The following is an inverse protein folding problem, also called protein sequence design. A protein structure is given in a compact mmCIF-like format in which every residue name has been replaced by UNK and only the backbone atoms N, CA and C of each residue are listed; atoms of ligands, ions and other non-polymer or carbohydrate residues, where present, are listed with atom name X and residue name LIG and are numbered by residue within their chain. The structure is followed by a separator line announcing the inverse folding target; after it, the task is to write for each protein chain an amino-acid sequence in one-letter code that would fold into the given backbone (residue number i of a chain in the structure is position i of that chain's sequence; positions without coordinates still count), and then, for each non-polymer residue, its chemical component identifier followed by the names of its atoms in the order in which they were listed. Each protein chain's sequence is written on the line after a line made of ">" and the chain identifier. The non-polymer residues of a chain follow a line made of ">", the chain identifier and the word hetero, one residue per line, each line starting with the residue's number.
data_IF_548792319280
#
_entry.id   IF_548792319280
#
_cell.length_a   1.000
_cell.length_b   1.000
_cell.length_c   1.000
_cell.angle_alpha   90.00
_cell.angle_beta   90.00
_cell.angle_gamma   90.00
#
_symmetry.space_group_name_H-M   'P 1'
#
loop_
_entity.id
_entity.type
_entity.pdbx_description
1 polymer ?
#
# COMPACT_ATOMS: atom_id res chain seq x y z
N UNK A 1 78.09 30.83 33.37
CA UNK A 1 79.50 31.31 32.19
C UNK A 1 78.77 30.01 31.48
N UNK A 2 79.33 31.07 30.08
CA UNK A 2 79.58 30.90 28.71
C UNK A 2 79.87 29.16 28.56
N UNK A 3 79.65 28.11 27.40
CA UNK A 3 78.86 28.55 26.31
C UNK A 3 78.85 27.52 25.29
N UNK A 4 77.81 27.41 24.50
CA UNK A 4 78.04 26.76 23.03
C UNK A 4 78.45 25.29 22.54
N UNK A 5 77.14 24.06 21.77
CA UNK A 5 77.85 23.82 20.60
C UNK A 5 78.47 22.54 20.61
N UNK A 6 77.81 21.50 20.25
CA UNK A 6 77.86 20.91 18.96
C UNK A 6 76.98 20.25 18.32
N UNK A 7 76.26 20.41 17.03
CA UNK A 7 75.62 19.72 16.21
C UNK A 7 76.60 18.37 15.68
N UNK A 8 75.62 17.24 15.91
CA UNK A 8 75.36 15.89 14.85
C UNK A 8 74.12 15.50 14.50
N UNK A 9 73.70 14.88 13.24
CA UNK A 9 72.64 14.39 13.41
C UNK A 9 72.88 13.09 13.33
N UNK A 10 71.82 12.53 13.42
CA UNK A 10 71.09 10.86 12.91
C UNK A 10 70.26 10.36 13.25
N UNK A 11 68.73 11.31 12.31
CA UNK A 11 67.52 10.22 12.23
C UNK A 11 67.24 9.07 13.30
N UNK A 12 66.29 8.60 13.92
CA UNK A 12 65.69 7.65 14.10
C UNK A 12 64.02 7.83 14.17
N UNK A 13 63.41 8.67 13.78
CA UNK A 13 62.13 8.26 13.80
C UNK A 13 61.67 7.54 13.34
N UNK A 14 61.88 6.16 13.88
CA UNK A 14 61.19 4.41 12.57
C UNK A 14 59.38 5.08 12.51
N UNK A 15 58.90 5.65 11.97
CA UNK A 15 57.49 5.51 11.43
C UNK A 15 57.49 3.79 11.03
N UNK A 16 56.68 3.44 11.80
CA UNK A 16 56.64 2.24 11.75
C UNK A 16 55.42 2.11 10.61
N UNK A 17 56.02 1.48 9.31
CA UNK A 17 55.31 1.18 8.11
C UNK A 17 53.83 1.08 8.34
N UNK A 18 53.00 1.56 8.42
CA UNK A 18 51.56 1.32 8.23
C UNK A 18 51.16 0.20 7.18
N UNK A 19 51.08 -0.87 7.18
CA UNK A 19 51.48 -2.26 6.32
C UNK A 19 49.60 -1.81 6.12
N UNK A 20 49.52 -1.47 5.00
CA UNK A 20 48.31 -1.69 3.94
C UNK A 20 48.70 -2.73 3.17
N UNK A 21 48.39 -3.96 3.98
CA UNK A 21 48.15 -5.29 3.24
C UNK A 21 47.83 -4.77 1.90
N UNK A 22 47.97 -4.72 1.09
CA UNK A 22 47.65 -4.93 -0.34
C UNK A 22 46.73 -6.18 -1.03
N UNK A 23 45.84 -6.28 -0.84
CA UNK A 23 44.92 -7.49 -0.65
C UNK A 23 45.06 -8.08 -2.24
N UNK A 24 45.49 -9.25 -2.65
CA UNK A 24 45.20 -9.99 -3.72
C UNK A 24 43.80 -9.58 -4.77
N UNK A 25 44.36 -10.10 -5.92
CA UNK A 25 43.51 -9.96 -6.89
C UNK A 25 42.13 -10.27 -6.47
N UNK A 26 42.58 -12.08 -5.74
CA UNK A 26 41.29 -12.88 -5.53
C UNK A 26 40.72 -12.45 -4.35
N UNK A 27 41.43 -11.90 -3.21
CA UNK A 27 40.77 -11.55 -2.27
C UNK A 27 39.92 -10.34 -2.07
N UNK A 28 40.28 -9.71 -2.96
CA UNK A 28 39.46 -8.50 -3.41
C UNK A 28 37.74 -8.50 -4.31
N UNK A 29 38.18 -9.91 -5.22
CA UNK A 29 37.25 -10.72 -5.71
C UNK A 29 35.90 -11.04 -4.52
N UNK A 30 36.20 -12.00 -3.54
CA UNK A 30 35.99 -12.75 -2.43
C UNK A 30 35.12 -11.30 -1.91
N UNK A 31 36.04 -10.70 -1.18
CA UNK A 31 35.57 -9.29 -0.42
C UNK A 31 34.10 -8.90 -1.02
N UNK A 32 34.14 -8.58 -2.22
CA UNK A 32 32.81 -8.21 -3.05
C UNK A 32 31.79 -9.21 -2.89
N UNK A 33 32.53 -10.23 -3.44
CA UNK A 33 31.04 -11.44 -3.23
C UNK A 33 30.44 -11.59 -1.81
N UNK A 34 31.50 -11.03 -1.09
CA UNK A 34 30.54 -10.97 0.66
C UNK A 34 29.77 -9.90 0.82
N UNK A 35 30.54 -8.78 0.51
CA UNK A 35 29.74 -7.38 0.18
C UNK A 35 28.55 -7.32 -0.31
N UNK A 36 27.96 -8.03 -1.84
CA UNK A 36 27.16 -8.27 -2.06
C UNK A 36 26.59 -9.13 -1.56
N UNK A 37 26.41 -10.47 -0.55
CA UNK A 37 26.14 -11.77 0.00
C UNK A 37 25.01 -10.62 0.76
N UNK A 38 25.93 -9.55 2.09
CA UNK A 38 25.30 -8.78 2.97
C UNK A 38 24.22 -7.87 2.38
N UNK A 39 24.62 -7.51 1.03
CA UNK A 39 23.51 -6.50 0.72
C UNK A 39 22.05 -7.17 0.03
N UNK A 40 22.10 -8.43 -0.67
CA UNK A 40 21.11 -9.13 -0.92
C UNK A 40 20.35 -9.46 0.40
N UNK A 41 21.16 -10.17 1.70
CA UNK A 41 20.28 -10.33 2.88
C UNK A 41 19.55 -9.36 3.23
N UNK A 42 20.53 -8.40 3.11
CA UNK A 42 19.62 -6.87 3.55
C UNK A 42 18.58 -6.66 2.98
N UNK A 43 18.15 -6.36 1.58
CA UNK A 43 17.44 -6.13 0.56
C UNK A 43 16.08 -6.95 0.88
N UNK A 44 16.28 -8.45 0.62
CA UNK A 44 15.51 -9.67 1.38
C UNK A 44 14.56 -9.58 2.78
N UNK A 45 15.59 -9.04 3.36
CA UNK A 45 15.07 -8.84 4.92
C UNK A 45 13.79 -7.65 4.81
N UNK A 46 14.12 -6.23 3.88
CA UNK A 46 13.74 -5.32 4.18
C UNK A 46 12.28 -5.61 2.80
N UNK A 47 12.21 -6.28 2.11
CA UNK A 47 11.64 -6.73 1.22
C UNK A 47 9.99 -7.48 1.42
N UNK A 48 10.66 -8.50 2.36
CA UNK A 48 9.56 -9.11 3.25
C UNK A 48 8.78 -8.27 4.41
N UNK A 49 9.30 -7.89 5.02
CA UNK A 49 8.77 -6.81 5.72
C UNK A 49 8.17 -6.11 5.06
N UNK A 50 8.36 -4.99 4.04
CA UNK A 50 7.22 -4.58 2.96
C UNK A 50 6.42 -5.66 2.52
N UNK A 51 6.33 -6.42 2.61
CA UNK A 51 5.25 -7.66 1.60
C UNK A 51 4.27 -8.01 2.54
N UNK A 52 4.77 -8.35 4.12
CA UNK A 52 4.05 -7.98 5.32
C UNK A 52 3.03 -6.65 5.36
N UNK A 53 3.56 -5.46 5.17
CA UNK A 53 2.63 -4.29 5.72
C UNK A 53 2.08 -4.02 4.52
N UNK A 54 2.34 -4.43 3.19
CA UNK A 54 1.37 -4.51 2.26
C UNK A 54 -0.46 -5.68 2.24
N UNK A 55 0.66 -6.79 2.71
CA UNK A 55 -0.73 -7.40 3.18
C UNK A 55 -1.94 -7.24 4.14
N UNK A 56 -1.44 -6.38 5.35
CA UNK A 56 -2.09 -6.30 6.50
C UNK A 56 -3.11 -4.74 6.14
N UNK A 57 -2.65 -4.10 5.14
CA UNK A 57 -3.27 -2.84 4.39
C UNK A 57 -4.14 -3.13 3.41
N UNK A 58 -3.94 -4.27 2.30
CA UNK A 58 -4.67 -4.83 2.00
C UNK A 58 -6.09 -5.10 2.43
N UNK A 59 -6.26 -5.83 3.87
CA UNK A 59 -6.96 -6.02 4.48
C UNK A 59 -7.72 -4.99 5.50
N UNK A 60 -7.05 -4.08 5.59
CA UNK A 60 -7.42 -2.60 6.27
C UNK A 60 -8.41 -1.72 4.83
N UNK A 61 -7.68 -2.01 3.70
CA UNK A 61 -8.59 -1.67 2.56
C UNK A 61 -10.00 -2.16 2.57
N UNK A 62 -10.25 -3.73 2.41
CA UNK A 62 -11.82 -4.45 2.53
C UNK A 62 -12.26 -3.76 3.58
N UNK A 63 -12.03 -3.95 4.76
CA UNK A 63 -12.86 -3.58 5.87
C UNK A 63 -12.96 -2.15 5.66
N UNK A 64 -12.82 -1.27 5.42
CA UNK A 64 -12.59 0.39 4.88
C UNK A 64 -14.06 -0.02 3.70
N UNK A 65 -13.68 -0.42 2.66
CA UNK A 65 -14.83 -0.93 1.50
C UNK A 65 -16.21 -1.48 2.11
N UNK A 66 -16.10 -2.29 2.80
CA UNK A 66 -17.24 -2.84 3.33
C UNK A 66 -18.00 -1.85 4.57
N UNK A 67 -17.32 -1.42 5.35
CA UNK A 67 -18.27 0.21 5.94
C UNK A 67 -18.29 1.17 4.99
N UNK A 68 -17.64 1.78 4.08
CA UNK A 68 -18.37 2.49 2.71
C UNK A 68 -19.68 2.07 2.02
N UNK A 69 -19.29 0.85 1.74
CA UNK A 69 -20.69 0.13 0.98
C UNK A 69 -21.83 0.04 2.17
N UNK A 70 -21.68 0.02 3.61
CA UNK A 70 -22.76 -0.18 4.14
C UNK A 70 -23.20 1.09 4.68
N UNK A 71 -22.25 2.65 4.59
CA UNK A 71 -22.50 4.03 4.30
C UNK A 71 -23.97 3.85 3.27
N UNK A 72 -23.62 3.77 2.25
CA UNK A 72 -24.33 3.88 1.31
C UNK A 72 -25.38 3.02 0.80
N UNK A 73 -25.42 1.70 1.34
CA UNK A 73 -26.95 0.96 1.83
C UNK A 73 -27.70 1.80 2.32
N UNK A 74 -27.13 2.39 3.82
CA UNK A 74 -28.51 3.29 4.38
C UNK A 74 -28.86 4.06 3.76
N UNK A 75 -28.09 5.24 2.81
CA UNK A 75 -27.91 6.22 2.69
C UNK A 75 -29.19 5.98 1.25
N UNK A 76 -29.01 4.64 0.19
CA UNK A 76 -29.77 4.54 -0.57
C UNK A 76 -31.25 4.46 0.03
N UNK A 77 -30.79 3.49 1.18
CA UNK A 77 -32.29 3.33 1.92
C UNK A 77 -33.41 4.24 2.47
N UNK A 78 -32.95 4.84 2.96
CA UNK A 78 -33.28 6.63 3.40
C UNK A 78 -33.71 7.04 1.96
N UNK A 79 -33.27 7.39 0.98
CA UNK A 79 -33.68 7.86 -0.34
C UNK A 79 -35.01 7.12 -0.73
N UNK A 80 -34.90 5.83 -0.99
CA UNK A 80 -35.93 4.82 -1.17
C UNK A 80 -37.11 5.26 -0.06
N UNK A 81 -37.16 5.43 1.00
CA UNK A 81 -38.00 6.00 2.19
C UNK A 81 -38.78 6.99 1.64
N UNK A 82 -37.86 8.29 1.24
CA UNK A 82 -38.68 9.52 0.57
C UNK A 82 -39.54 9.11 -0.18
N UNK A 83 -39.65 8.20 -1.08
CA UNK A 83 -40.47 7.85 -2.36
C UNK A 83 -41.20 6.94 -2.30
N UNK A 84 -40.91 6.09 -1.47
CA UNK A 84 -42.37 4.98 -1.14
C UNK A 84 -42.21 5.27 0.43
N UNK A 85 -43.66 5.57 0.78
CA UNK A 85 -43.48 5.57 2.36
C UNK A 85 -43.70 4.05 3.10
N UNK A 86 -42.85 3.80 3.66
CA UNK A 86 -42.75 2.54 4.03
C UNK A 86 -43.19 3.05 5.56
N UNK A 87 -43.91 1.46 6.38
CA UNK A 87 -44.09 1.83 7.13
C UNK A 87 -42.98 1.84 8.68
N UNK A 88 -42.63 2.31 9.46
CA UNK A 88 -41.52 3.31 10.37
C UNK A 88 -40.90 1.26 11.06
N UNK A 89 -41.52 0.13 11.16
CA UNK A 89 -41.09 -0.49 11.51
C UNK A 89 -40.53 -1.54 10.78
N UNK A 90 -41.00 -1.56 9.23
CA UNK A 90 -40.61 -2.09 8.44
C UNK A 90 -39.00 -1.31 7.74
N UNK A 91 -39.33 -0.22 7.95
CA UNK A 91 -37.51 0.70 7.62
C UNK A 91 -36.81 0.33 8.70
N UNK A 92 -36.78 0.35 10.00
CA UNK A 92 -35.94 -0.24 10.88
C UNK A 92 -35.83 -1.84 10.87
N UNK A 93 -36.55 -2.54 10.67
CA UNK A 93 -36.04 -4.20 10.30
C UNK A 93 -35.30 -3.88 9.29
N UNK A 94 -35.57 -3.59 8.06
CA UNK A 94 -34.64 -3.43 7.28
C UNK A 94 -32.76 -2.44 7.32
N UNK A 95 -33.21 -1.33 7.77
CA UNK A 95 -32.13 -0.93 8.14
C UNK A 95 -31.26 -2.05 9.37
N UNK A 96 -31.67 -2.59 10.26
CA UNK A 96 -30.79 -3.54 11.13
C UNK A 96 -30.47 -4.90 10.23
N UNK A 97 -31.24 -4.99 8.86
CA UNK A 97 -30.68 -6.12 8.51
C UNK A 97 -29.60 -5.81 7.67
N UNK A 98 -29.49 -4.77 6.94
CA UNK A 98 -28.53 -4.20 6.06
C UNK A 98 -26.89 -3.56 7.21
N UNK A 99 -27.32 -3.65 8.34
CA UNK A 99 -26.41 -3.74 9.57
C UNK A 99 -25.50 -4.73 9.71
N UNK A 100 -26.43 -5.92 10.23
CA UNK A 100 -26.33 -7.23 10.47
C UNK A 100 -25.33 -8.13 9.46
N UNK A 101 -25.83 -7.53 8.12
CA UNK A 101 -25.10 -8.43 6.79
C UNK A 101 -23.61 -7.25 6.55
N UNK A 102 -23.60 -6.10 7.04
CA UNK A 102 -22.57 -5.38 6.89
C UNK A 102 -21.48 -6.04 7.71
N UNK A 103 -21.87 -5.94 9.12
CA UNK A 103 -21.54 -6.22 10.12
C UNK A 103 -20.14 -7.47 10.45
N UNK A 104 -20.94 -8.66 9.64
CA UNK A 104 -20.49 -9.79 9.46
C UNK A 104 -18.98 -9.86 8.59
N UNK A 105 -19.12 -9.73 7.81
CA UNK A 105 -17.52 -9.28 6.85
C UNK A 105 -16.69 -8.02 7.49
N UNK A 106 -16.92 -7.28 7.70
CA UNK A 106 -16.69 -5.98 8.62
C UNK A 106 -16.12 -6.76 9.56
N UNK A 107 -16.20 -7.22 10.54
CA UNK A 107 -15.58 -8.13 11.85
C UNK A 107 -14.56 -8.90 11.63
N UNK A 108 -15.44 -9.95 10.23
CA UNK A 108 -14.00 -10.78 9.27
C UNK A 108 -12.88 -10.60 8.92
N UNK A 109 -12.95 -9.23 8.41
CA UNK A 109 -11.83 -8.68 8.12
C UNK A 109 -10.81 -7.59 8.92
N UNK A 110 -11.76 -7.10 9.97
CA UNK A 110 -10.82 -6.87 11.24
C UNK A 110 -10.07 -7.82 11.75
N UNK A 111 -10.59 -9.26 12.18
CA UNK A 111 -10.33 -10.41 12.89
C UNK A 111 -8.79 -10.63 11.79
N UNK A 112 -9.13 -10.92 10.46
CA UNK A 112 -8.41 -11.28 9.46
C UNK A 112 -6.84 -10.48 9.87
N UNK A 113 -6.91 -8.82 9.83
CA UNK A 113 -6.29 -8.10 9.40
C UNK A 113 -5.22 -8.29 11.11
N UNK A 114 -5.79 -8.59 12.13
CA UNK A 114 -5.08 -8.67 13.61
C UNK A 114 -4.00 -9.95 13.43
N UNK A 115 -4.83 -11.08 12.69
CA UNK A 115 -4.25 -12.43 12.57
C UNK A 115 -3.11 -12.31 11.60
N UNK A 116 -3.14 -11.13 10.45
CA UNK A 116 -2.17 -11.40 9.32
C UNK A 116 -1.11 -10.58 9.93
N UNK A 117 -1.68 -9.40 10.71
CA UNK A 117 -0.57 -8.34 11.33
C UNK A 117 0.48 -9.36 12.67
N UNK A 118 -0.12 -10.55 13.40
CA UNK A 118 0.72 -11.11 14.44
C UNK A 118 1.57 -11.68 13.92
N UNK A 119 1.03 -12.42 12.83
CA UNK A 119 1.56 -13.51 11.79
C UNK A 119 2.59 -12.80 11.76
N UNK A 120 2.32 -12.01 10.88
CA UNK A 120 4.34 -10.87 10.15
C UNK A 120 4.54 -10.02 11.57
N UNK A 121 4.14 -10.24 12.27
CA UNK A 121 5.28 -10.02 13.64
C UNK A 121 6.18 -10.91 13.86
N UNK A 122 5.64 -11.78 14.47
CA UNK A 122 6.29 -13.10 14.54
C UNK A 122 7.33 -13.31 13.57
N UNK A 123 6.78 -13.67 12.52
CA UNK A 123 7.92 -13.41 11.23
C UNK A 123 8.92 -12.68 10.96
N UNK A 124 8.86 -11.28 11.10
CA UNK A 124 9.78 -10.53 11.12
C UNK A 124 10.53 -10.31 12.65
N UNK A 125 10.26 -11.03 13.67
CA UNK A 125 11.11 -11.39 14.88
C UNK A 125 11.79 -12.46 14.28
N UNK A 126 11.11 -12.97 13.69
CA UNK A 126 12.29 -14.59 13.66
C UNK A 126 13.11 -14.18 12.53
N UNK A 127 12.68 -13.64 10.96
CA UNK A 127 14.04 -12.99 10.09
C UNK A 127 15.16 -11.81 10.88
N UNK A 128 14.89 -11.27 12.15
CA UNK A 128 15.69 -10.15 12.96
C UNK A 128 16.63 -11.32 13.46
N UNK A 129 16.17 -12.96 14.35
CA UNK A 129 16.65 -13.50 15.14
C UNK A 129 17.14 -14.71 14.51
N UNK A 130 17.10 -14.44 13.09
CA UNK A 130 18.01 -15.59 12.28
C UNK A 130 18.99 -14.39 11.43
N UNK A 131 19.52 -14.28 13.01
CA UNK A 131 21.49 -13.82 12.65
C UNK A 131 21.96 -14.96 12.25
N UNK A 132 22.52 -14.85 10.28
CA UNK A 132 23.06 -15.91 9.62
C UNK A 132 21.80 -16.52 9.26
N UNK A 133 21.00 -16.16 8.26
CA UNK A 133 20.58 -16.54 7.24
C UNK A 133 21.61 -17.19 6.27
N UNK A 134 22.00 -18.35 6.54
CA UNK A 134 22.82 -19.08 5.78
C UNK A 134 24.14 -18.14 5.14
N UNK A 135 24.91 -17.09 5.84
CA UNK A 135 25.52 -16.86 5.86
C UNK A 135 27.02 -17.94 5.47
N UNK A 136 27.23 -17.84 4.50
CA UNK A 136 28.73 -18.36 4.45
C UNK A 136 29.97 -18.22 4.79
N UNK A 137 30.53 -18.56 6.05
CA UNK A 137 31.24 -18.77 6.58
C UNK A 137 32.76 -18.59 6.27
N UNK A 138 33.61 -18.06 6.24
CA UNK A 138 35.35 -17.50 5.83
C UNK A 138 35.26 -18.41 7.08
N UNK A 139 36.19 -19.60 6.79
CA UNK A 139 36.95 -20.52 7.70
C UNK A 139 39.03 -19.84 7.50
N UNK A 140 38.81 -19.18 8.13
CA UNK A 140 40.10 -18.48 8.55
C UNK A 140 41.52 -19.21 8.55
N UNK A 141 41.27 -20.11 9.50
CA UNK A 141 42.30 -21.40 9.25
C UNK A 141 42.97 -21.95 7.65
N UNK A 142 42.08 -22.03 7.07
CA UNK A 142 42.24 -22.74 5.24
C UNK A 142 42.74 -21.56 4.95
N UNK A 143 42.96 -19.80 4.92
CA UNK A 143 43.04 -18.63 4.23
C UNK A 143 44.44 -19.17 3.47
N UNK A 144 45.41 -20.20 3.91
CA UNK A 144 46.30 -20.32 2.57
C UNK A 144 46.29 -21.42 1.78
N UNK A 145 45.15 -21.93 2.12
CA UNK A 145 44.64 -23.17 0.83
C UNK A 145 43.96 -22.86 -0.30
N UNK A 146 44.39 -22.74 -1.12
CA UNK A 146 44.35 -22.44 -2.86
C UNK A 146 42.98 -22.58 -3.10
N UNK A 147 42.68 -24.08 -3.15
CA UNK A 147 41.45 -25.02 -3.43
C UNK A 147 40.45 -24.66 -2.07
N UNK A 148 40.91 -24.19 -1.04
CA UNK A 148 39.56 -23.95 -0.46
C UNK A 148 38.57 -22.68 -0.55
N UNK A 149 40.05 -21.48 -0.96
CA UNK A 149 39.30 -20.27 -1.72
C UNK A 149 38.62 -20.29 -2.67
N UNK A 150 38.74 -20.99 -3.80
CA UNK A 150 37.92 -21.50 -4.67
C UNK A 150 36.49 -21.85 -4.60
N UNK A 151 36.11 -22.83 -3.60
CA UNK A 151 35.56 -23.76 -3.20
C UNK A 151 34.39 -22.23 -2.56
N UNK A 152 35.30 -21.51 -1.80
CA UNK A 152 34.33 -20.44 -0.83
C UNK A 152 33.88 -19.65 -2.07
N UNK A 153 34.60 -18.89 -3.17
CA UNK A 153 34.20 -18.09 -3.92
C UNK A 153 32.63 -19.03 -4.72
N UNK A 154 33.30 -20.06 -5.13
CA UNK A 154 31.93 -21.34 -5.97
C UNK A 154 30.69 -21.14 -4.80
N UNK A 155 30.99 -21.34 -3.50
CA UNK A 155 29.80 -21.03 -2.56
C UNK A 155 29.13 -19.40 -2.80
N UNK A 156 29.80 -18.31 -2.57
CA UNK A 156 29.51 -17.15 -2.64
C UNK A 156 29.04 -16.94 -3.84
N UNK A 157 29.22 -16.86 -5.06
CA UNK A 157 28.84 -17.18 -6.44
C UNK A 157 27.47 -17.94 -6.45
N UNK A 158 26.96 -18.84 -5.82
CA UNK A 158 25.96 -19.64 -5.78
C UNK A 158 24.67 -19.30 -4.83
N UNK A 159 25.79 -18.84 -3.43
CA UNK A 159 24.38 -17.97 -2.30
C UNK A 159 23.88 -16.99 -3.19
N UNK A 160 24.52 -16.59 -3.64
CA UNK A 160 24.27 -14.65 -4.34
C UNK A 160 23.32 -14.73 -5.47
N UNK A 161 23.34 -15.57 -6.25
CA UNK A 161 22.31 -16.60 -7.37
C UNK A 161 21.24 -16.47 -6.94
N UNK A 162 21.30 -17.34 -5.88
CA UNK A 162 19.98 -17.89 -5.26
C UNK A 162 19.48 -16.81 -4.52
N UNK A 163 19.60 -16.05 -4.21
CA UNK A 163 19.59 -14.78 -2.76
C UNK A 163 19.34 -14.00 -3.86
N UNK A 164 19.68 -13.38 -4.84
CA UNK A 164 19.51 -12.22 -5.78
C UNK A 164 17.95 -12.88 -6.39
N UNK A 165 17.96 -14.16 -6.79
CA UNK A 165 16.50 -14.63 -7.34
C UNK A 165 15.48 -14.90 -6.36
N UNK A 166 15.62 -14.89 -4.77
CA UNK A 166 14.22 -14.68 -4.26
C UNK A 166 13.78 -13.25 -4.06
N UNK A 167 15.26 -11.90 -3.88
CA UNK A 167 15.07 -10.59 -4.43
C UNK A 167 13.87 -10.44 -5.35
N UNK A 168 14.59 -10.85 -6.66
CA UNK A 168 13.74 -10.63 -7.86
C UNK A 168 12.31 -11.28 -7.78
N UNK A 169 12.23 -11.85 -6.82
CA UNK A 169 10.52 -12.89 -6.99
C UNK A 169 9.62 -11.65 -5.73
N UNK A 170 10.53 -11.00 -4.75
CA UNK A 170 9.75 -10.40 -3.84
C UNK A 170 9.35 -9.52 -3.61
N UNK A 171 10.34 -8.92 -5.05
CA UNK A 171 9.92 -7.34 -5.97
C UNK A 171 9.05 -7.21 -6.68
N UNK A 172 8.49 -8.26 -7.32
CA UNK A 172 7.17 -8.74 -8.67
C UNK A 172 6.33 -8.93 -7.44
N UNK A 173 6.04 -10.00 -6.43
CA UNK A 173 5.59 -10.20 -5.52
C UNK A 173 4.93 -8.65 -4.85
N UNK A 174 5.83 -7.67 -4.07
CA UNK A 174 5.11 -6.34 -3.67
C UNK A 174 4.71 -5.54 -4.81
N UNK A 175 4.97 -5.19 -6.49
CA UNK A 175 4.66 -4.92 -7.72
C UNK A 175 3.05 -5.44 -7.44
N UNK A 176 2.71 -7.00 -7.40
CA UNK A 176 1.62 -6.86 -7.67
C UNK A 176 0.63 -6.93 -6.37
N UNK A 177 1.27 -6.87 -5.44
CA UNK A 177 0.35 -6.46 -4.04
C UNK A 177 0.07 -4.65 -4.10
N UNK A 178 1.03 -4.31 -4.44
CA UNK A 178 1.16 -2.58 -4.86
C UNK A 178 -0.30 -2.30 -5.93
N UNK A 179 -0.16 -2.91 -6.92
CA UNK A 179 -1.35 -2.60 -8.28
C UNK A 179 -2.19 -3.21 -7.62
N UNK A 180 -2.72 -4.26 -6.67
CA UNK A 180 -3.99 -4.69 -6.15
C UNK A 180 -3.98 -3.68 -5.12
N UNK A 181 -3.72 -3.31 -4.57
CA UNK A 181 -3.50 -1.97 -3.40
C UNK A 181 -4.38 -0.84 -3.74
N UNK A 182 -3.85 -0.62 -5.23
CA UNK A 182 -4.09 1.10 -5.80
C UNK A 182 -5.49 0.76 -6.13
N UNK A 183 -5.42 -0.51 -6.88
CA UNK A 183 -7.17 -0.59 -7.00
C UNK A 183 -8.20 -0.58 -6.43
N UNK A 184 -7.69 -1.40 -5.11
CA UNK A 184 -8.95 -1.05 -3.91
C UNK A 184 -8.91 -0.04 -3.57
N UNK A 185 -8.22 0.99 -3.50
CA UNK A 185 -7.72 2.01 -2.80
C UNK A 185 -9.11 3.11 -3.75
N UNK A 186 -8.53 2.85 -5.25
CA UNK A 186 -9.32 3.82 -5.99
C UNK A 186 -10.53 3.50 -5.66
N UNK A 187 -11.03 2.21 -6.28
CA UNK A 187 -12.45 1.98 -5.88
C UNK A 187 -13.11 2.32 -4.76
N UNK A 188 -12.80 2.49 -3.42
CA UNK A 188 -13.03 2.52 -2.11
C UNK A 188 -13.52 4.48 -2.19
N UNK A 189 -12.11 5.23 -2.70
CA UNK A 189 -12.57 6.52 -3.29
C UNK A 189 -13.42 7.54 -3.91
N UNK A 190 -13.35 6.32 -5.15
CA UNK A 190 -15.00 6.32 -6.60
C UNK A 190 -15.97 6.03 -5.64
N UNK A 191 -16.22 5.53 -5.25
CA UNK A 191 -17.05 4.69 -4.69
C UNK A 191 -17.89 5.66 -3.55
N UNK A 192 -17.03 6.31 -3.08
CA UNK A 192 -17.62 7.70 -2.17
C UNK A 192 -17.84 8.09 -2.23
N UNK A 193 -16.62 9.02 -3.15
CA UNK A 193 -17.01 10.43 -4.30
C UNK A 193 -18.37 10.63 -4.41
N UNK A 194 -18.82 9.22 -5.21
CA UNK A 194 -20.11 9.29 -6.10
C UNK A 194 -21.01 9.50 -5.55
N UNK A 195 -21.22 8.50 -4.32
CA UNK A 195 -22.74 8.12 -2.96
C UNK A 195 -22.68 9.91 -2.12
N UNK A 196 -21.34 10.79 -1.73
CA UNK A 196 -21.56 12.16 -1.64
C UNK A 196 -22.04 12.85 -2.46
N UNK A 197 -21.47 12.91 -3.83
CA UNK A 197 -22.25 13.56 -4.79
C UNK A 197 -23.66 13.30 -5.11
N UNK A 198 -24.17 12.01 -5.10
CA UNK A 198 -25.11 12.27 -5.49
C UNK A 198 -26.32 12.12 -4.16
N UNK A 199 -25.66 12.02 -2.51
CA UNK A 199 -26.36 12.63 -1.51
C UNK A 199 -26.47 14.03 -1.31
N UNK A 200 -25.53 14.87 -2.03
CA UNK A 200 -25.91 16.21 -2.01
C UNK A 200 -26.11 16.92 -2.73
N UNK A 201 -26.31 16.04 -4.57
CA UNK A 201 -27.32 16.50 -5.54
C UNK A 201 -28.93 16.29 -5.05
N UNK A 202 -28.91 15.39 -4.70
CA UNK A 202 -30.22 14.67 -4.11
C UNK A 202 -31.12 15.45 -3.12
N UNK A 203 -30.37 15.93 -1.78
CA UNK A 203 -30.25 16.99 -0.61
C UNK A 203 -30.68 18.34 -1.67
N UNK A 204 -29.95 18.96 -1.91
CA UNK A 204 -30.11 20.37 -2.40
C UNK A 204 -31.15 20.51 -3.32
N UNK A 205 -31.48 19.46 -4.27
CA UNK A 205 -32.95 19.61 -5.17
C UNK A 205 -34.35 19.48 -4.27
N UNK A 206 -34.42 19.05 -3.27
CA UNK A 206 -34.90 18.29 -1.70
C UNK A 206 -35.14 19.88 -1.44
N UNK A 207 -34.28 20.81 -0.88
CA UNK A 207 -34.10 21.75 -0.22
C UNK A 207 -34.50 23.15 -0.89
N UNK A 208 -34.39 22.73 -2.45
CA UNK A 208 -34.86 23.75 -3.28
C UNK A 208 -36.20 23.46 -3.42
N UNK A 209 -36.83 22.27 -3.78
CA UNK A 209 -38.54 22.20 -4.11
C UNK A 209 -39.10 22.93 -2.78
N UNK A 210 -38.58 22.08 -1.33
CA UNK A 210 -39.62 22.56 -0.19
C UNK A 210 -39.45 23.68 0.10
N UNK A 211 -38.25 24.68 -0.28
CA UNK A 211 -37.97 25.83 0.34
C UNK A 211 -37.66 25.13 2.39
N UNK A 212 -37.72 24.71 2.88
CA UNK A 212 -38.05 24.33 4.04
C UNK A 212 -36.40 24.74 4.77
N UNK A 213 -36.19 25.34 5.71
CA UNK A 213 -34.73 25.91 6.20
C UNK A 213 -34.32 24.86 6.65
N UNK A 214 -35.12 23.72 7.35
CA UNK A 214 -34.13 22.11 7.65
C UNK A 214 -33.94 21.41 6.63
N UNK A 215 -34.35 21.62 5.27
CA UNK A 215 -33.74 20.75 4.18
C UNK A 215 -32.30 21.49 3.53
N UNK A 216 -32.59 23.01 3.97
CA UNK A 216 -31.43 23.46 3.24
C UNK A 216 -29.82 23.61 4.36
N UNK A 217 -30.34 23.40 5.53
CA UNK A 217 -29.36 23.12 6.57
C UNK A 217 -28.60 22.26 6.19
N UNK A 218 -29.54 20.83 6.08
CA UNK A 218 -29.53 19.47 5.84
C UNK A 218 -28.22 19.61 4.44
N UNK A 219 -28.74 19.98 3.31
CA UNK A 219 -27.62 20.25 2.12
C UNK A 219 -26.71 20.87 2.80
N UNK A 220 -26.38 22.16 3.17
CA UNK A 220 -25.15 23.06 3.50
C UNK A 220 -24.33 21.73 4.73
N UNK A 221 -24.98 21.09 5.27
CA UNK A 221 -24.36 19.92 6.03
C UNK A 221 -23.27 18.94 5.27
N UNK A 222 -23.74 18.54 3.92
CA UNK A 222 -23.17 17.22 3.42
C UNK A 222 -22.39 18.61 2.38
N UNK A 223 -21.91 19.80 2.39
CA UNK A 223 -21.39 20.58 1.39
C UNK A 223 -19.36 20.18 1.53
N UNK A 224 -19.50 20.31 3.20
CA UNK A 224 -17.98 20.13 3.64
C UNK A 224 -17.82 18.45 3.44
N UNK A 225 -18.45 17.35 3.51
CA UNK A 225 -18.39 16.28 3.56
C UNK A 225 -18.21 16.14 2.25
N UNK A 226 -18.68 16.20 1.06
CA UNK A 226 -18.89 16.58 -0.45
C UNK A 226 -16.83 17.18 -0.90
N UNK A 227 -16.89 18.18 -0.48
CA UNK A 227 -15.61 18.69 -0.70
C UNK A 227 -14.19 17.96 -0.42
N UNK A 228 -14.43 17.56 0.58
CA UNK A 228 -13.56 16.65 1.44
C UNK A 228 -13.45 15.02 1.01
N UNK A 229 -14.37 14.40 0.73
CA UNK A 229 -14.41 13.39 -0.31
C UNK A 229 -13.79 13.45 -1.55
N UNK A 230 -13.93 14.60 -1.93
CA UNK A 230 -13.50 15.52 -3.67
C UNK A 230 -12.41 15.62 -3.75
N UNK A 231 -11.64 16.57 -2.95
CA UNK A 231 -10.34 16.61 -2.44
C UNK A 231 -9.49 15.38 -2.35
N UNK A 232 -10.01 14.63 -1.65
CA UNK A 232 -9.34 12.81 -1.37
C UNK A 232 -9.44 12.25 -2.88
N UNK A 233 -10.45 12.39 -3.60
CA UNK A 233 -10.29 11.41 -4.51
C UNK A 233 -9.20 11.72 -5.57
N UNK A 234 -9.36 13.46 -5.15
CA UNK A 234 -8.52 13.83 -6.61
C UNK A 234 -7.20 13.68 -6.46
N UNK A 235 -6.59 13.96 -4.78
CA UNK A 235 -5.28 13.50 -4.73
C UNK A 235 -4.94 11.86 -4.71
N UNK A 236 -5.79 11.26 -4.55
CA UNK A 236 -5.64 9.81 -4.42
C UNK A 236 -6.31 9.15 -5.67
N UNK A 237 -6.40 9.24 -6.99
CA UNK A 237 -7.17 8.57 -7.66
C UNK A 237 -6.65 9.10 -8.80
N UNK A 238 -6.64 10.75 -9.15
CA UNK A 238 -6.36 11.32 -9.97
C UNK A 238 -4.76 11.38 -10.86
N UNK A 239 -3.60 10.71 -9.68
CA UNK A 239 -2.27 10.80 -10.38
C UNK A 239 -2.27 9.33 -11.73
N UNK A 240 -3.35 8.12 -11.01
CA UNK A 240 -3.51 6.79 -11.87
C UNK A 240 -4.47 6.68 -13.20
N UNK A 241 -5.35 8.11 -13.23
CA UNK A 241 -6.42 7.57 -14.28
C UNK A 241 -5.50 8.62 -15.54
N UNK A 242 -4.82 9.58 -14.88
CA UNK A 242 -4.02 10.60 -16.39
C UNK A 242 -3.10 10.14 -17.17
N UNK A 243 -2.79 8.29 -16.90
CA UNK A 243 -2.36 7.57 -17.93
C UNK A 243 -3.32 6.77 -19.22
N UNK A 244 -4.78 7.23 -18.79
CA UNK A 244 -6.03 6.51 -19.51
C UNK A 244 -7.02 6.77 -19.66
N UNK A 245 -6.92 8.27 -20.28
CA UNK A 245 -8.68 8.77 -20.07
C UNK A 245 -9.81 8.32 -21.28
N UNK A 246 -8.95 8.44 -21.99
CA UNK A 246 -9.94 8.03 -23.53
C UNK A 246 -10.92 7.08 -24.01
N UNK A 247 -10.31 6.02 -23.66
CA UNK A 247 -11.35 5.11 -24.12
C UNK A 247 -12.80 4.63 -22.99
N UNK A 248 -12.60 5.04 -21.21
CA UNK A 248 -13.47 4.90 -20.15
C UNK A 248 -14.58 5.56 -20.14
N UNK A 249 -14.16 7.06 -20.27
CA UNK A 249 -15.03 7.95 -20.31
C UNK A 249 -15.70 8.37 -21.40
N UNK A 250 -15.65 7.78 -22.93
CA UNK A 250 -16.52 7.46 -23.80
C UNK A 250 -17.42 6.61 -23.65
N UNK A 251 -17.16 5.50 -23.38
CA UNK A 251 -18.35 4.35 -22.87
C UNK A 251 -18.82 4.74 -21.49
N UNK A 252 -18.52 5.43 -20.85
CA UNK A 252 -19.54 6.00 -19.79
C UNK A 252 -20.54 6.98 -20.17
N UNK A 253 -19.69 7.94 -20.62
CA UNK A 253 -20.77 9.25 -21.46
C UNK A 253 -21.65 8.57 -22.65
N UNK A 254 -21.70 7.33 -23.25
CA UNK A 254 -22.61 6.78 -24.04
C UNK A 254 -23.35 5.76 -22.89
N UNK A 255 -23.25 5.47 -21.86
CA UNK A 255 -24.33 4.38 -21.31
C UNK A 255 -25.12 5.69 -20.37
N UNK A 256 -24.66 6.82 -19.88
CA UNK A 256 -25.65 7.74 -19.42
C UNK A 256 -26.21 8.30 -19.99
N UNK A 257 -25.75 8.90 -21.28
CA UNK A 257 -26.67 8.74 -22.26
C UNK A 257 -27.79 8.04 -22.53
N UNK A 258 -27.50 6.86 -22.86
CA UNK A 258 -28.55 5.85 -23.15
C UNK A 258 -29.74 5.22 -22.19
N UNK A 259 -29.11 5.92 -20.70
CA UNK A 259 -30.12 6.33 -19.51
C UNK A 259 -30.97 7.17 -19.46
N UNK A 260 -30.53 7.90 -19.53
CA UNK A 260 -30.84 9.55 -19.93
C UNK A 260 -31.74 9.28 -20.52
N UNK A 261 -31.62 9.07 -22.21
CA UNK A 261 -32.79 8.39 -23.16
C UNK A 261 -34.05 8.29 -22.69
N UNK A 262 -33.91 6.65 -22.22
CA UNK A 262 -34.30 5.50 -21.53
C UNK A 262 -35.62 6.32 -20.92
N UNK A 263 -34.76 6.99 -19.50
CA UNK A 263 -36.21 7.90 -18.81
C UNK A 263 -36.92 8.70 -19.39
N UNK A 264 -36.31 9.65 -20.18
CA UNK A 264 -36.97 10.38 -20.66
C UNK A 264 -38.02 9.94 -21.28
N UNK A 265 -37.55 8.78 -22.28
CA UNK A 265 -38.91 7.97 -23.05
C UNK A 265 -39.99 7.38 -21.97
N UNK A 266 -39.70 7.12 -20.95
CA UNK A 266 -40.67 6.44 -19.90
C UNK A 266 -41.41 7.67 -19.13
N UNK A 267 -40.76 8.80 -18.88
CA UNK A 267 -41.48 10.11 -18.32
C UNK A 267 -42.44 10.47 -19.06
N UNK A 268 -42.29 10.43 -20.73
CA UNK A 268 -43.19 11.01 -21.97
C UNK A 268 -44.10 10.28 -21.82
N UNK A 269 -44.25 8.78 -21.85
CA UNK A 269 -45.21 7.77 -21.76
C UNK A 269 -45.90 8.14 -20.67
N UNK A 270 -45.70 8.35 -19.58
CA UNK A 270 -46.31 8.58 -18.06
C UNK A 270 -47.23 9.79 -18.12
N UNK A 271 -46.37 10.97 -18.84
CA UNK A 271 -47.64 12.02 -19.18
C UNK A 271 -48.83 11.95 -19.90
N UNK A 272 -48.97 11.20 -20.79
CA UNK A 272 -49.89 10.56 -22.02
C UNK A 272 -50.85 9.89 -21.64
N UNK A 273 -50.59 9.47 -20.73
CA UNK A 273 -51.83 8.00 -19.87
C UNK A 273 -52.65 9.75 -18.43
#
# INVERSE_FOLDING_TARGET
>A
MHDHQRLSSDVSETEKPQNHKELTPREVEIKKLEESSDGYIKEWKELKKEVGKMTVDFWAFKACFTFCMMFVCCMATKEVSLFIPMKPPLLGNLLVGEFVISLFPFVHFLIRRRQVKAEIKAKNEDIECEGDIGKIVFDSEKEGNEEYLEFYMDQLKKFNDVKSKEVSILEEEIRLLKEKNIRWEITVYTICAITFWICFIHTTLIAFHTGKQEDIRDAKGLVLGTIMITFMFLIRVVPYISCAPCSLFSACCRSIRGYWTRRNRIAHKLQNL
#
